data_IF_011262700543
#
_entry.id   IF_011262700543
#
_cell.length_a   1.000
_cell.length_b   1.000
_cell.length_c   1.000
_cell.angle_alpha   90.00
_cell.angle_beta   90.00
_cell.angle_gamma   90.00
#
_symmetry.space_group_name_H-M   'P 1'
#
loop_
_entity.id
_entity.type
_entity.pdbx_description
1 polymer ?
#
# COMPACT_ATOMS: atom_id res chain seq x y z
N UNK A 1 14.15 5.50 -11.33
CA UNK A 1 13.01 6.27 -10.77
C UNK A 1 13.35 7.74 -11.02
N UNK A 2 12.07 8.32 -11.45
CA UNK A 2 11.92 9.51 -11.94
C UNK A 2 11.99 10.75 -10.49
N UNK A 3 11.14 10.20 -9.44
CA UNK A 3 10.66 11.04 -8.51
C UNK A 3 12.09 11.33 -7.20
N UNK A 4 12.78 10.49 -7.41
CA UNK A 4 14.45 10.08 -6.11
C UNK A 4 13.63 9.72 -4.81
N UNK A 5 12.34 9.25 -4.89
CA UNK A 5 11.93 8.79 -3.92
C UNK A 5 11.76 6.88 -3.56
N UNK A 6 11.91 6.22 -2.53
CA UNK A 6 12.18 5.33 -2.76
C UNK A 6 10.71 4.63 -3.02
N UNK A 7 10.36 3.43 -4.00
CA UNK A 7 8.93 2.41 -4.01
C UNK A 7 9.28 1.37 -3.48
N UNK A 8 8.27 0.62 -2.85
CA UNK A 8 7.56 -0.53 -2.60
C UNK A 8 7.08 -0.98 -3.11
N UNK A 9 6.95 -2.14 -4.25
CA UNK A 9 5.66 -3.33 -4.11
C UNK A 9 4.84 -3.88 -3.46
N UNK A 10 3.84 -4.01 -2.80
CA UNK A 10 3.01 -4.86 -1.55
C UNK A 10 2.55 -6.06 -2.69
N UNK A 11 2.54 -6.97 -1.98
CA UNK A 11 1.55 -8.18 -2.13
C UNK A 11 0.26 -7.95 -2.46
N UNK A 12 -0.78 -8.50 -3.06
CA UNK A 12 -2.18 -8.80 -3.44
C UNK A 12 -2.40 -9.96 -3.06
N UNK A 13 -3.69 -9.92 -3.04
CA UNK A 13 -4.43 -11.26 -2.18
C UNK A 13 -4.55 -12.05 -3.47
N UNK A 14 -5.75 -13.25 -2.86
CA UNK A 14 -6.17 -13.71 -4.48
C UNK A 14 -6.99 -13.55 -5.11
N UNK A 15 -7.54 -12.07 -4.56
CA UNK A 15 -8.21 -11.07 -5.38
C UNK A 15 -7.72 -10.32 -6.22
N UNK A 16 -6.09 -10.15 -6.51
CA UNK A 16 -5.76 -9.10 -6.44
C UNK A 16 -5.77 -7.69 -6.46
N UNK A 17 -6.19 -7.56 -4.80
CA UNK A 17 -6.50 -6.60 -3.94
C UNK A 17 -5.62 -5.99 -2.99
N UNK A 18 -5.10 -5.30 -2.88
CA UNK A 18 -4.46 -4.82 -1.95
C UNK A 18 -4.61 -4.72 0.15
N UNK A 19 -4.13 -5.11 0.95
CA UNK A 19 -5.20 -5.24 1.71
C UNK A 19 -4.66 -4.32 3.22
N UNK A 20 -4.99 -4.04 4.14
CA UNK A 20 -4.74 -2.72 5.29
C UNK A 20 -3.73 -3.48 5.71
N UNK A 21 -3.71 -4.95 6.34
CA UNK A 21 -2.83 -5.55 7.17
C UNK A 21 -1.58 -5.47 6.79
N UNK A 22 -1.32 -6.03 5.15
CA UNK A 22 0.07 -5.39 4.45
C UNK A 22 0.57 -4.51 4.70
N UNK A 23 -0.25 -3.46 3.94
CA UNK A 23 -0.23 -2.31 4.37
C UNK A 23 0.86 -1.58 5.37
N UNK A 24 -0.31 -1.92 6.62
CA UNK A 24 0.30 -1.96 7.94
C UNK A 24 1.48 -2.04 8.03
N UNK A 25 1.80 -3.65 8.06
CA UNK A 25 2.84 -4.09 7.88
C UNK A 25 4.26 -3.63 7.53
N UNK A 26 3.81 -3.30 6.17
CA UNK A 26 5.12 -2.25 5.31
C UNK A 26 5.37 -0.96 5.91
N UNK A 27 4.32 -0.09 6.37
CA UNK A 27 4.57 1.01 7.41
C UNK A 27 5.62 0.98 8.79
N UNK A 28 4.78 0.00 8.95
CA UNK A 28 5.94 -0.30 10.48
C UNK A 28 7.07 -1.00 10.42
N UNK A 29 7.36 -1.90 8.97
CA UNK A 29 8.96 -2.12 8.90
C UNK A 29 9.47 -0.93 8.32
N UNK A 30 9.11 -0.12 7.37
CA UNK A 30 9.73 1.30 6.97
C UNK A 30 10.11 2.17 8.16
N UNK A 31 8.95 2.42 8.76
CA UNK A 31 9.48 2.54 10.41
C UNK A 31 10.97 2.68 10.96
N UNK A 32 10.63 1.04 11.31
CA UNK A 32 11.85 0.56 11.69
C UNK A 32 12.90 0.69 10.81
N UNK A 33 13.08 0.78 10.21
CA UNK A 33 14.12 0.90 8.73
C UNK A 33 14.51 2.53 9.17
N UNK A 34 13.78 3.47 9.90
CA UNK A 34 13.91 5.01 9.86
C UNK A 34 13.34 5.43 8.78
N UNK A 35 12.99 5.22 7.26
CA UNK A 35 12.33 5.47 6.35
C UNK A 35 11.06 6.38 7.12
N UNK A 36 10.61 7.32 5.89
CA UNK A 36 9.03 8.35 6.31
C UNK A 36 8.14 7.70 5.41
N UNK A 37 7.38 7.04 5.35
CA UNK A 37 5.86 6.50 4.52
C UNK A 37 5.03 7.87 4.53
N UNK A 38 5.14 8.34 3.30
CA UNK A 38 4.28 9.48 3.15
C UNK A 38 3.06 9.34 2.39
N UNK A 39 3.22 8.16 1.17
CA UNK A 39 2.47 8.53 0.14
C UNK A 39 2.34 6.46 0.09
N UNK A 40 0.95 6.07 -0.90
CA UNK A 40 0.41 5.08 -1.25
C UNK A 40 -0.51 4.52 -2.29
N UNK A 41 -0.26 4.38 -3.12
CA UNK A 41 -1.14 4.14 -4.18
C UNK A 41 -1.90 3.26 -4.06
N UNK A 42 -3.62 3.46 -3.81
CA UNK A 42 -4.83 2.35 -3.79
C UNK A 42 -5.66 2.67 -5.55
N UNK A 43 -5.42 1.22 -5.92
CA UNK A 43 -5.68 1.30 -7.23
C UNK A 43 -7.10 0.61 -6.69
N UNK A 44 -8.21 1.57 -7.95
CA UNK A 44 -9.76 1.00 -8.33
C UNK A 44 -9.74 1.06 -9.73
N UNK A 45 -9.46 -0.22 -10.05
CA UNK A 45 -9.24 -1.20 -11.42
C UNK A 45 -8.13 -1.16 -11.83
N UNK A 46 -7.34 -2.03 -11.20
CA UNK A 46 -6.37 -2.41 -12.21
C UNK A 46 -6.22 -2.64 -13.55
N UNK A 47 -5.37 -2.57 -14.05
CA UNK A 47 -5.25 -2.91 -15.70
C UNK A 47 -5.23 -4.28 -15.94
N UNK A 48 -4.47 -5.29 -15.17
CA UNK A 48 -4.61 -6.48 -15.78
C UNK A 48 -6.04 -7.10 -15.71
N UNK A 49 -6.49 -7.10 -14.41
CA UNK A 49 -7.82 -7.52 -14.15
C UNK A 49 -8.83 -6.76 -13.71
N UNK A 50 -9.33 -5.34 -13.79
CA UNK A 50 -9.85 -4.73 -13.35
C UNK A 50 -10.33 -4.97 -12.11
N UNK A 51 -8.89 -5.25 -10.78
CA UNK A 51 -9.17 -5.41 -9.18
C UNK A 51 -9.40 -4.05 -8.60
N UNK A 52 -9.92 -4.43 -7.21
CA UNK A 52 -9.69 -3.24 -6.86
C UNK A 52 -9.46 -3.63 -5.62
N UNK A 53 -8.50 -2.83 -5.00
CA UNK A 53 -8.00 -2.56 -3.65
C UNK A 53 -9.42 -2.27 -2.24
N UNK A 54 -8.45 -2.86 -1.51
CA UNK A 54 -10.04 -2.29 -0.09
C UNK A 54 -9.66 -0.57 0.34
N UNK A 55 -10.35 -0.08 -0.01
CA UNK A 55 -9.70 1.11 -0.03
C UNK A 55 -10.37 1.91 1.65
N UNK A 56 -11.46 1.17 2.16
CA UNK A 56 -12.26 1.21 3.37
C UNK A 56 -11.07 1.15 4.80
N UNK A 57 -10.58 -0.29 4.55
CA UNK A 57 -9.35 -0.86 4.99
C UNK A 57 -8.22 -0.51 5.34
N UNK A 58 -7.98 -0.35 3.87
CA UNK A 58 -6.58 0.96 3.90
C UNK A 58 -6.59 1.75 3.60
N UNK A 59 -7.20 3.01 3.81
CA UNK A 59 -7.50 4.13 4.28
C UNK A 59 -7.79 4.27 6.15
N UNK A 60 -8.15 3.24 6.51
CA UNK A 60 -7.79 3.06 8.00
C UNK A 60 -6.84 2.71 8.67
N UNK A 61 -5.92 2.01 7.84
CA UNK A 61 -4.43 1.79 8.19
C UNK A 61 -3.44 2.93 8.34
N UNK A 62 -3.60 3.99 7.52
CA UNK A 62 -2.80 5.47 6.99
C UNK A 62 -3.61 5.90 7.98
N UNK A 63 -4.48 6.16 8.59
CA UNK A 63 -5.13 7.29 9.65
C UNK A 63 -4.29 7.06 11.37
N UNK A 64 -4.10 5.65 11.22
CA UNK A 64 -3.56 5.66 12.62
C UNK A 64 -1.79 6.07 12.83
N UNK A 65 -1.35 6.54 11.53
CA UNK A 65 0.24 7.24 11.76
C UNK A 65 0.00 8.62 11.06
#
# INVERSE_FOLDING_TARGET
MLGGVKIRLLPSDEKQSLKGEVLRKAIQEDLQKGLIPFYVVATIGTTNCCSFDDLKRTWGSLQRF
#
